data_IF_778065207276
#
_entry.id   IF_778065207276
#
_cell.length_a   1.000
_cell.length_b   1.000
_cell.length_c   1.000
_cell.angle_alpha   90.00
_cell.angle_beta   90.00
_cell.angle_gamma   90.00
#
_symmetry.space_group_name_H-M   'P 1'
#
loop_
_entity.id
_entity.type
_entity.pdbx_description
1 polymer ?
#
# COMPACT_ATOMS: atom_id res chain seq x y z
N UNK A 1 -8.81 -3.36 -11.89
CA UNK A 1 -8.16 -4.30 -11.65
C UNK A 1 -6.29 -3.81 -11.00
N UNK A 2 -5.34 -4.33 -10.06
CA UNK A 2 -4.39 -4.08 -10.10
C UNK A 2 -3.72 -3.45 -10.90
N UNK A 3 -3.77 -4.55 -12.30
CA UNK A 3 -2.83 -4.08 -13.51
C UNK A 3 -3.13 -2.82 -13.66
N UNK A 4 -4.15 -2.12 -13.88
CA UNK A 4 -4.77 -1.01 -14.53
C UNK A 4 -4.08 0.46 -13.39
N UNK A 5 -3.81 -0.03 -12.04
CA UNK A 5 -3.52 0.66 -11.19
C UNK A 5 -1.95 1.29 -11.34
N UNK A 6 -1.74 2.48 -11.24
CA UNK A 6 0.13 3.16 -11.51
C UNK A 6 -0.16 3.95 -9.97
N UNK A 7 0.73 4.23 -10.14
CA UNK A 7 1.68 5.52 -8.79
C UNK A 7 0.44 6.56 -8.68
N UNK A 8 0.32 6.96 -10.05
CA UNK A 8 -0.63 8.05 -10.23
C UNK A 8 -1.92 7.91 -9.70
N UNK A 9 -2.26 6.99 -9.54
CA UNK A 9 -3.74 6.48 -8.60
C UNK A 9 -3.17 6.39 -6.96
N UNK A 10 -2.53 7.01 -6.87
CA UNK A 10 -2.08 6.45 -5.48
C UNK A 10 -1.29 7.72 -4.74
N UNK A 11 -1.02 8.75 -5.66
CA UNK A 11 -0.20 9.88 -5.30
C UNK A 11 -0.77 11.24 -4.52
N UNK A 12 -2.79 11.30 -5.26
CA UNK A 12 -3.19 12.03 -4.45
C UNK A 12 -3.77 11.86 -3.54
N UNK A 13 -3.23 10.32 -3.21
CA UNK A 13 -4.31 9.72 -1.95
C UNK A 13 -3.08 9.76 -0.14
N UNK A 14 -1.74 10.38 -0.87
CA UNK A 14 -0.97 10.16 0.05
C UNK A 14 -1.35 11.54 1.28
N UNK A 15 -1.35 10.72 2.84
CA UNK A 15 -1.79 11.50 3.52
C UNK A 15 -3.48 10.97 4.06
N UNK A 16 -3.48 10.51 2.85
CA UNK A 16 -5.33 9.73 3.92
C UNK A 16 -5.10 8.24 3.79
N UNK A 17 -6.08 8.11 4.40
CA UNK A 17 -6.69 6.88 5.23
C UNK A 17 -7.24 5.81 4.47
N UNK A 18 -6.48 4.42 4.46
CA UNK A 18 -6.91 3.40 3.88
C UNK A 18 -7.46 2.26 5.21
N UNK A 19 -9.03 1.73 4.89
CA UNK A 19 -9.04 1.05 5.93
C UNK A 19 -8.93 -0.48 5.33
N UNK A 20 -7.95 -1.54 6.06
CA UNK A 20 -7.72 -2.80 6.15
C UNK A 20 -8.86 -3.61 6.83
N UNK A 21 -9.42 -5.03 6.02
CA UNK A 21 -10.41 -5.76 6.82
C UNK A 21 -9.11 -6.86 7.58
N UNK A 22 -9.46 -6.71 9.08
CA UNK A 22 -8.62 -7.88 9.33
C UNK A 22 -9.52 -8.45 10.70
N UNK A 23 -9.53 -9.89 10.43
CA UNK A 23 -10.31 -10.38 11.42
C UNK A 23 -11.90 -9.89 12.74
N UNK A 24 -12.54 -9.25 10.98
CA UNK A 24 -13.71 -8.70 11.21
C UNK A 24 -13.38 -7.37 11.25
N UNK A 25 -12.20 -7.01 12.07
CA UNK A 25 -12.18 -5.34 11.98
C UNK A 25 -11.93 -4.35 11.12
N UNK A 26 -11.85 -2.79 11.55
CA UNK A 26 -11.26 -2.05 10.40
C UNK A 26 -10.52 -1.64 10.92
N UNK A 27 -9.07 -1.55 10.34
CA UNK A 27 -7.98 -0.91 10.54
C UNK A 27 -7.95 0.13 9.69
N UNK A 28 -7.51 1.17 10.40
CA UNK A 28 -6.69 2.78 9.83
C UNK A 28 -5.02 2.65 9.10
N UNK A 29 -4.75 2.50 7.84
CA UNK A 29 -3.76 2.73 7.66
C UNK A 29 -3.10 3.76 6.82
N UNK A 30 -2.68 4.34 7.27
CA UNK A 30 -2.22 6.02 6.35
C UNK A 30 -1.30 5.63 5.59
N UNK A 31 -1.50 6.50 4.08
CA UNK A 31 -0.50 6.11 3.16
C UNK A 31 0.34 7.52 3.59
N UNK A 32 1.76 7.13 3.68
CA UNK A 32 2.75 8.28 4.11
C UNK A 32 3.47 8.68 2.54
N UNK A 33 3.60 7.41 1.88
CA UNK A 33 4.79 7.54 0.87
C UNK A 33 4.21 6.75 -0.42
N UNK A 34 4.23 7.01 -1.60
CA UNK A 34 4.25 6.66 -3.25
C UNK A 34 5.16 6.77 -3.64
N UNK A 35 6.09 5.51 -3.74
CA UNK A 35 7.64 5.72 -4.38
C UNK A 35 8.00 4.66 -5.74
N UNK A 36 8.60 5.28 -6.62
CA UNK A 36 8.59 4.71 -7.73
C UNK A 36 10.03 3.75 -7.66
N UNK A 37 9.96 2.37 -8.29
CA UNK A 37 11.20 1.50 -8.46
C UNK A 37 12.30 2.01 -9.14
N UNK A 38 13.50 1.53 -8.60
CA UNK A 38 14.91 1.93 -9.59
C UNK A 38 14.05 2.18 -11.13
N UNK A 39 14.92 3.08 -11.99
CA UNK A 39 14.47 3.10 -13.38
C UNK A 39 15.08 2.00 -14.41
N UNK A 40 16.28 1.23 -13.73
CA UNK A 40 16.84 0.11 -14.29
C UNK A 40 15.69 -1.07 -14.36
N UNK A 41 15.05 -1.22 -13.19
CA UNK A 41 14.41 -2.44 -12.56
C UNK A 41 12.81 -2.17 -13.76
N UNK A 42 12.62 -0.87 -13.43
CA UNK A 42 10.79 -0.26 -14.48
C UNK A 42 11.12 -0.83 -15.78
N UNK A 43 12.60 -0.24 -16.17
CA UNK A 43 12.93 -0.64 -17.75
C UNK A 43 12.89 -1.95 -17.87
N UNK A 44 12.92 -3.23 -16.99
CA UNK A 44 13.25 -4.68 -17.12
C UNK A 44 12.02 -4.98 -16.95
N UNK A 45 10.71 -4.57 -16.69
CA UNK A 45 9.46 -5.21 -16.22
C UNK A 45 8.75 -4.57 -17.51
N UNK A 46 9.08 -3.51 -18.13
CA UNK A 46 8.26 -3.41 -19.45
C UNK A 46 6.75 -2.14 -18.33
N UNK A 47 6.73 -1.92 -17.52
CA UNK A 47 5.97 -1.16 -16.97
C UNK A 47 6.53 -0.32 -15.60
N UNK A 48 6.17 0.56 -15.24
CA UNK A 48 6.38 1.25 -13.91
C UNK A 48 6.37 0.58 -12.73
N UNK A 49 7.06 0.33 -12.30
CA UNK A 49 6.73 -0.35 -10.72
C UNK A 49 6.81 0.67 -9.44
N UNK A 50 6.45 0.41 -8.43
CA UNK A 50 6.25 1.38 -7.29
C UNK A 50 5.85 0.69 -6.36
N UNK A 51 6.37 1.30 -4.77
CA UNK A 51 5.80 0.92 -3.45
C UNK A 51 4.87 2.24 -2.83
N UNK A 52 3.73 1.22 -2.20
CA UNK A 52 3.30 2.32 -1.06
C UNK A 52 3.46 1.97 0.18
N UNK A 53 3.90 3.03 0.79
CA UNK A 53 4.39 3.15 2.60
C UNK A 53 3.27 3.15 3.38
N UNK A 54 2.55 2.90 3.96
CA UNK A 54 1.50 2.68 4.95
C UNK A 54 2.03 2.81 6.90
N UNK A 55 1.19 3.66 7.42
CA UNK A 55 1.51 3.65 8.84
C UNK A 55 0.48 2.95 9.33
N UNK A 56 0.51 2.29 10.24
CA UNK A 56 -0.38 0.81 10.96
C UNK A 56 -0.17 1.15 12.34
N UNK A 57 -1.47 1.07 13.18
CA UNK A 57 -1.43 1.71 14.72
C UNK A 57 -1.54 0.28 14.87
N UNK A 58 -0.88 -0.82 14.45
CA UNK A 58 -0.75 -2.24 15.14
C UNK A 58 0.00 -2.99 13.81
N UNK A 59 1.07 -4.19 14.48
CA UNK A 59 1.16 -5.27 13.60
C UNK A 59 0.57 -5.90 12.77
N UNK A 60 0.90 -5.46 11.45
CA UNK A 60 0.14 -6.20 9.90
C UNK A 60 0.72 -7.82 9.64
N UNK A 61 0.46 -8.68 10.26
CA UNK A 61 1.43 -9.98 9.58
C UNK A 61 1.19 -9.19 7.33
N UNK A 62 2.94 -10.38 7.42
CA UNK A 62 2.76 -10.72 5.74
C UNK A 62 1.78 -11.06 5.45
N UNK A 63 0.82 -10.64 4.24
CA UNK A 63 0.35 -11.31 3.55
C UNK A 63 -0.59 -10.81 2.75
N UNK A 64 -1.70 -11.11 2.01
CA UNK A 64 -2.52 -10.46 1.18
C UNK A 64 -3.67 -9.87 2.11
N UNK A 65 -3.53 -8.50 2.06
CA UNK A 65 -4.77 -7.83 2.91
C UNK A 65 -5.51 -7.49 1.80
N UNK A 66 -6.89 -7.23 2.35
CA UNK A 66 -8.24 -6.34 1.87
C UNK A 66 -8.32 -4.96 2.38
N UNK A 67 -7.95 -3.87 1.45
CA UNK A 67 -8.00 -2.62 1.85
C UNK A 67 -8.98 -1.82 1.10
N UNK A 68 -9.46 -0.63 1.55
CA UNK A 68 -10.89 -0.08 0.83
C UNK A 68 -10.21 1.71 0.70
N UNK A 69 -10.80 2.11 -0.20
CA UNK A 69 -10.90 3.75 0.09
C UNK A 69 -11.86 4.71 -0.15
N UNK A 70 -12.21 5.83 0.22
CA UNK A 70 -13.24 6.56 -0.50
C UNK A 70 -12.89 6.66 -1.77
N UNK A 71 -12.25 7.01 -2.27
CA UNK A 71 -11.64 7.57 -3.92
C UNK A 71 -11.43 6.76 -4.39
N UNK A 72 -11.59 5.03 -4.53
CA UNK A 72 -11.12 4.17 -4.60
C UNK A 72 -12.42 3.42 -5.31
N UNK A 73 -12.67 2.40 -6.74
CA UNK A 73 -14.26 2.44 -6.88
C UNK A 73 -14.55 0.43 -6.07
N UNK A 74 -13.46 0.19 -5.78
CA UNK A 74 -13.82 -0.98 -5.50
C UNK A 74 -12.22 -1.43 -4.71
N UNK A 75 -12.57 -2.31 -3.61
CA UNK A 75 -11.36 -2.89 -2.64
C UNK A 75 -10.08 -3.28 -4.16
N UNK A 76 -9.12 -2.94 -2.75
CA UNK A 76 -7.97 -4.12 -2.66
C UNK A 76 -7.50 -5.16 -3.04
N UNK A 77 -6.59 -5.98 -3.02
CA UNK A 77 -6.20 -7.25 -1.93
C UNK A 77 -5.00 -6.77 -2.80
N UNK A 78 -3.95 -6.69 -1.94
CA UNK A 78 -2.52 -5.95 -1.82
C UNK A 78 -1.49 -6.98 -0.48
N UNK A 79 -0.80 -7.50 -1.48
CA UNK A 79 0.33 -8.12 -0.32
C UNK A 79 0.91 -6.74 0.30
N UNK A 80 1.03 -7.08 2.00
CA UNK A 80 1.87 -6.04 2.51
C UNK A 80 3.02 -6.73 3.96
N UNK A 81 4.11 -6.44 3.75
CA UNK A 81 5.07 -6.61 4.53
C UNK A 81 4.93 -5.69 5.18
N UNK A 82 5.45 -5.94 6.57
CA UNK A 82 5.99 -5.00 7.19
C UNK A 82 7.64 -4.60 7.73
N UNK A 83 7.92 -3.69 7.51
CA UNK A 83 9.20 -3.30 7.38
C UNK A 83 9.90 -2.90 7.95
N UNK A 84 9.12 -1.90 9.16
CA UNK A 84 9.78 -0.99 10.56
C UNK A 84 8.67 -0.77 11.53
N UNK A 85 9.12 -1.13 12.47
CA UNK A 85 8.55 -0.36 13.69
C UNK A 85 9.04 1.16 14.22
N UNK A 86 8.20 2.25 14.53
CA UNK A 86 8.32 3.41 15.00
C UNK A 86 7.40 3.38 16.01
N UNK A 87 8.00 3.65 16.97
CA UNK A 87 7.54 3.86 18.47
C UNK A 87 6.03 2.50 18.57
N UNK A 88 5.16 3.17 18.51
CA UNK A 88 3.79 2.51 18.50
C UNK A 88 3.18 2.15 17.37
N UNK A 89 3.89 2.33 16.55
CA UNK A 89 3.02 2.34 15.00
C UNK A 89 4.31 1.25 13.98
N UNK A 90 3.90 1.09 13.09
CA UNK A 90 4.36 0.12 12.06
C UNK A 90 4.32 0.65 10.58
N UNK A 91 5.83 0.47 10.13
CA UNK A 91 5.24 1.15 8.58
C UNK A 91 5.27 -0.21 7.90
N UNK A 92 4.42 -0.48 6.84
CA UNK A 92 4.35 -1.67 5.94
C UNK A 92 4.09 -0.96 4.88
N UNK A 93 4.71 -1.94 4.04
CA UNK A 93 4.99 -1.79 2.54
C UNK A 93 4.42 -2.59 1.64
N UNK A 94 3.80 -1.71 0.42
CA UNK A 94 3.02 -2.46 -0.57
C UNK A 94 3.52 -2.89 -2.07
N UNK A 95 4.07 -3.45 -2.88
CA UNK A 95 5.12 -3.39 -3.70
C UNK A 95 4.39 -3.71 -5.11
N UNK A 96 4.34 -3.13 -5.72
CA UNK A 96 3.20 -2.69 -7.61
C UNK A 96 4.53 -3.64 -8.46
N UNK A 97 4.31 -4.26 -9.08
CA UNK A 97 5.13 -4.71 -10.28
C UNK A 97 4.61 -5.28 -11.52
#
# INVERSE_FOLDING_TARGET
>A
MLDQLTIDSFEPLVGSSFWLLWNGHKVELRLTRAARVMESEAARLKRTAFSLFFLAPLFIPQGIHHLTHDALPEPLDIFLVPVEKQGDAYTVEAVFT
#
